data_IF_260711053939
#
_entry.id   IF_260711053939
#
_cell.length_a   1.000
_cell.length_b   1.000
_cell.length_c   1.000
_cell.angle_alpha   90.00
_cell.angle_beta   90.00
_cell.angle_gamma   90.00
#
_symmetry.space_group_name_H-M   'P 1'
#
loop_
_entity.id
_entity.type
_entity.pdbx_description
1 polymer ?
#
# COMPACT_ATOMS: atom_id res chain seq x y z
N UNK A 1 16.86 1.66 -4.56
CA UNK A 1 15.69 0.87 -4.40
C UNK A 1 14.53 1.70 -4.74
N UNK A 2 13.94 1.79 -4.78
CA UNK A 2 13.00 2.89 -5.16
C UNK A 2 11.18 2.05 -4.85
N UNK A 3 10.67 2.78 -4.90
CA UNK A 3 8.36 2.69 -4.08
C UNK A 3 8.34 1.54 -4.80
N UNK A 4 8.45 1.45 -6.58
CA UNK A 4 7.95 0.29 -7.56
C UNK A 4 8.36 -0.70 -7.43
N UNK A 5 9.88 -1.10 -6.68
CA UNK A 5 11.11 -1.70 -6.76
C UNK A 5 10.62 -2.38 -5.13
N UNK A 6 9.71 -1.67 -4.60
CA UNK A 6 9.53 -2.28 -3.18
C UNK A 6 7.87 -3.52 -3.20
N UNK A 7 6.92 -2.74 -3.78
CA UNK A 7 6.16 -3.15 -4.28
C UNK A 7 6.10 -4.78 -5.34
N UNK A 8 6.79 -4.40 -6.32
CA UNK A 8 7.30 -5.52 -7.48
C UNK A 8 8.18 -6.68 -6.63
N UNK A 9 8.74 -6.03 -5.37
CA UNK A 9 9.53 -7.50 -4.29
C UNK A 9 8.60 -8.11 -3.79
N UNK A 10 7.71 -7.57 -3.44
CA UNK A 10 7.02 -7.91 -2.25
C UNK A 10 5.38 -8.47 -2.97
N UNK A 11 5.17 -8.24 -4.07
CA UNK A 11 4.45 -9.48 -4.79
C UNK A 11 4.57 -10.28 -5.52
N UNK A 12 6.21 -10.46 -5.95
CA UNK A 12 6.45 -11.57 -6.21
C UNK A 12 6.98 -12.98 -4.86
N UNK A 13 7.19 -11.90 -3.31
CA UNK A 13 7.31 -13.04 -2.29
C UNK A 13 5.74 -13.62 -2.03
N UNK A 14 4.93 -12.60 -2.10
CA UNK A 14 3.17 -13.19 -1.80
C UNK A 14 2.71 -13.73 -2.69
N UNK A 15 3.11 -14.40 -4.39
CA UNK A 15 2.49 -14.67 -5.04
C UNK A 15 1.32 -13.51 -5.34
N UNK A 16 1.41 -12.51 -5.52
CA UNK A 16 0.46 -11.08 -5.65
C UNK A 16 0.48 -10.85 -7.22
N UNK A 17 -0.25 -10.85 -7.59
CA UNK A 17 -0.83 -10.32 -9.26
C UNK A 17 -1.07 -9.01 -9.82
N UNK A 18 -1.12 -8.27 -10.29
CA UNK A 18 -1.62 -7.02 -10.48
C UNK A 18 -3.14 -6.61 -10.51
N UNK A 19 -3.71 -8.02 -11.05
CA UNK A 19 -5.50 -8.26 -10.86
C UNK A 19 -5.49 -8.27 -9.73
N UNK A 20 -5.07 -9.42 -8.82
CA UNK A 20 -4.81 -9.28 -7.38
C UNK A 20 -5.04 -7.99 -6.38
N UNK A 21 -4.40 -7.69 -6.65
CA UNK A 21 -4.46 -5.65 -5.97
C UNK A 21 -5.41 -5.35 -6.60
N UNK A 22 -5.56 -4.88 -8.00
CA UNK A 22 -6.88 -4.30 -8.16
C UNK A 22 -7.97 -4.80 -7.86
N UNK A 23 -8.14 -6.08 -7.36
CA UNK A 23 -9.38 -6.43 -6.49
C UNK A 23 -9.64 -5.73 -5.49
N UNK A 24 -8.24 -6.49 -4.08
CA UNK A 24 -8.02 -6.05 -3.05
C UNK A 24 -8.43 -4.27 -2.82
N UNK A 25 -7.94 -3.75 -3.90
CA UNK A 25 -7.77 -1.98 -3.49
C UNK A 25 -9.82 -1.59 -4.52
N UNK A 26 -10.56 -2.82 -4.65
CA UNK A 26 -11.75 -2.18 -5.17
C UNK A 26 -11.71 -1.10 -6.49
N UNK A 27 -10.06 -0.96 -7.35
CA UNK A 27 -10.33 -0.62 -8.82
C UNK A 27 -11.14 -0.85 -9.75
N UNK A 28 -11.03 0.07 -10.33
CA UNK A 28 -12.20 -0.37 -11.50
C UNK A 28 -11.31 -0.83 -12.75
N UNK A 29 -10.04 -0.88 -12.69
CA UNK A 29 -9.01 -1.84 -13.85
C UNK A 29 -7.88 -2.23 -13.19
N UNK A 30 -7.28 -3.32 -13.78
CA UNK A 30 -6.04 -3.42 -13.48
C UNK A 30 -5.05 -2.11 -13.99
N UNK A 31 -5.23 -1.41 -15.50
CA UNK A 31 -4.25 -0.40 -15.70
C UNK A 31 -4.50 -0.12 -14.84
N UNK A 32 -5.02 0.70 -13.91
CA UNK A 32 -4.66 1.75 -12.36
C UNK A 32 -3.32 1.13 -11.80
N UNK A 33 -3.18 -0.02 -11.71
CA UNK A 33 -2.24 -0.63 -10.90
C UNK A 33 -0.36 -0.78 -11.67
N UNK A 34 -1.12 -0.89 -12.90
CA UNK A 34 -0.07 -1.00 -14.06
C UNK A 34 0.49 0.34 -14.23
N UNK A 35 -0.27 1.86 -14.43
CA UNK A 35 0.25 2.90 -14.09
C UNK A 35 1.13 3.32 -12.80
N UNK A 36 0.32 2.71 -11.49
CA UNK A 36 1.11 3.16 -10.34
C UNK A 36 2.62 2.33 -10.24
N UNK A 37 2.72 1.27 -11.05
CA UNK A 37 4.22 1.00 -11.17
C UNK A 37 4.83 1.25 -12.19
N UNK A 38 4.24 1.97 -12.87
CA UNK A 38 5.74 2.63 -14.09
C UNK A 38 5.37 4.02 -14.16
N UNK A 39 4.95 4.86 -13.39
CA UNK A 39 5.06 6.41 -13.30
C UNK A 39 6.68 6.30 -12.51
N UNK A 40 6.65 7.85 -12.69
CA UNK A 40 8.30 8.31 -12.24
C UNK A 40 8.59 7.96 -10.79
N UNK A 41 7.41 8.63 -10.16
CA UNK A 41 7.55 8.85 -8.27
C UNK A 41 5.77 8.07 -8.12
N UNK A 42 5.82 7.28 -7.38
CA UNK A 42 4.32 6.80 -6.08
C UNK A 42 4.53 8.06 -4.82
N UNK A 43 2.79 8.25 -5.05
CA UNK A 43 3.02 9.13 -3.69
C UNK A 43 2.97 7.83 -2.64
N UNK A 44 3.50 8.11 -1.34
CA UNK A 44 3.52 7.47 -0.10
C UNK A 44 2.04 6.81 0.25
N UNK A 45 1.07 7.34 0.29
CA UNK A 45 -0.45 7.17 0.64
C UNK A 45 -0.73 5.81 -0.37
N UNK A 46 0.09 6.17 -1.61
CA UNK A 46 -0.71 5.01 -2.50
C UNK A 46 0.36 3.77 -2.73
N UNK A 47 1.58 3.87 -1.84
CA UNK A 47 2.97 2.59 -1.58
C UNK A 47 1.52 2.10 -0.23
N UNK A 48 1.55 2.49 0.74
CA UNK A 48 1.14 2.26 1.96
C UNK A 48 -0.35 1.32 1.45
N UNK A 49 -1.24 1.71 0.55
CA UNK A 49 -2.32 1.09 0.20
C UNK A 49 -1.83 -0.38 -0.26
N UNK A 50 -0.70 -0.63 -1.48
CA UNK A 50 -0.51 -1.31 -1.94
C UNK A 50 -0.15 -2.65 -1.33
N UNK A 51 1.12 -1.94 -0.29
CA UNK A 51 1.61 -2.95 1.15
C UNK A 51 0.27 -3.37 1.91
N UNK A 52 -0.52 -2.73 2.17
CA UNK A 52 -1.55 -3.24 2.99
C UNK A 52 -2.38 -4.30 2.19
N UNK A 53 -2.38 -4.27 0.60
CA UNK A 53 -3.35 -5.28 0.29
C UNK A 53 -2.89 -6.04 -0.19
N UNK A 54 -1.43 -6.12 0.23
CA UNK A 54 -0.44 -7.42 0.47
C UNK A 54 -0.56 -8.02 1.60
N UNK A 55 -1.05 -7.50 2.81
CA UNK A 55 -0.78 -8.07 3.63
C UNK A 55 0.47 -7.29 4.70
N UNK A 56 1.14 -6.69 3.94
CA UNK A 56 2.14 -5.88 4.58
C UNK A 56 1.90 -4.67 5.80
N UNK A 57 2.76 -4.06 6.13
CA UNK A 57 2.67 -2.64 6.62
C UNK A 57 4.04 -1.91 6.68
N UNK A 58 3.80 -0.81 6.49
CA UNK A 58 4.88 0.52 6.12
C UNK A 58 5.63 0.70 8.13
N UNK A 59 6.49 0.53 8.43
CA UNK A 59 7.15 1.10 9.48
C UNK A 59 8.48 1.72 9.34
N UNK A 60 7.90 3.13 10.27
CA UNK A 60 9.23 3.97 10.22
C UNK A 60 9.71 3.48 11.88
N UNK A 61 11.32 3.31 11.93
CA UNK A 61 12.03 3.26 12.64
C UNK A 61 13.01 4.69 12.77
N UNK A 62 13.04 5.40 13.69
CA UNK A 62 14.26 6.36 14.59
C UNK A 62 14.44 5.42 15.62
N UNK A 63 15.77 6.29 15.67
CA UNK A 63 16.73 5.97 17.40
C UNK A 63 16.16 5.40 18.43
N UNK A 64 14.95 6.49 18.62
CA UNK A 64 14.14 6.29 20.04
C UNK A 64 12.59 5.74 19.95
N UNK A 65 12.22 5.52 18.49
CA UNK A 65 10.77 5.65 18.44
C UNK A 65 9.69 4.84 16.82
N UNK A 66 9.10 3.84 16.72
CA UNK A 66 8.85 3.32 16.05
C UNK A 66 7.26 3.58 15.89
N UNK A 67 7.15 4.16 14.36
CA UNK A 67 5.55 4.14 13.68
C UNK A 67 5.15 3.41 12.59
N UNK A 68 3.79 2.97 12.81
CA UNK A 68 3.10 2.39 11.25
C UNK A 68 2.68 3.71 11.02
N UNK A 69 3.08 3.40 9.46
CA UNK A 69 1.82 4.15 8.85
C UNK A 69 0.72 3.66 8.26
N UNK A 70 -0.27 4.44 8.47
CA UNK A 70 -1.81 4.10 8.37
C UNK A 70 -2.20 4.92 7.17
N UNK A 71 -3.16 4.48 6.05
CA UNK A 71 -3.68 5.17 4.72
C UNK A 71 -4.74 6.06 5.38
N UNK A 72 -5.01 6.98 5.02
CA UNK A 72 -5.92 8.26 5.87
C UNK A 72 -7.31 7.79 5.85
N UNK A 73 -7.57 6.86 5.23
CA UNK A 73 -9.00 6.58 5.20
C UNK A 73 -9.57 5.85 5.70
N UNK A 74 -8.73 5.01 6.85
CA UNK A 74 -9.34 4.32 7.97
C UNK A 74 -9.56 4.76 9.33
N UNK A 75 -9.32 6.29 9.43
CA UNK A 75 -9.51 7.02 10.93
C UNK A 75 -10.95 7.37 10.68
N UNK A 76 -12.09 7.93 10.01
CA UNK A 76 -13.20 7.89 10.09
C UNK A 76 -14.02 7.37 10.61
N UNK A 77 -13.63 6.05 10.31
CA UNK A 77 -14.68 4.96 10.45
C UNK A 77 -14.73 4.50 12.16
N UNK A 78 -13.06 4.28 12.33
CA UNK A 78 -13.14 4.28 13.66
C UNK A 78 -13.43 4.50 14.80
N UNK A 79 -13.40 5.48 14.71
CA UNK A 79 -13.67 7.09 15.51
C UNK A 79 -14.80 7.12 16.55
N UNK A 80 -15.88 6.29 14.73
CA UNK A 80 -17.15 6.22 15.07
C UNK A 80 -17.73 5.20 16.06
N UNK A 81 -16.65 4.14 16.33
CA UNK A 81 -17.09 2.78 17.04
C UNK A 81 -16.43 2.67 18.28
N UNK A 82 -15.53 4.09 18.69
CA UNK A 82 -15.49 4.19 19.81
C UNK A 82 -16.06 5.09 20.79
N UNK A 83 -17.07 5.65 19.96
CA UNK A 83 -17.82 6.41 20.32
C UNK A 83 -19.41 6.03 20.91
#
# INVERSE_FOLDING_TARGET
MNEKEIVKIIMKKTNTTQGDLQRKLGLKSQASISSYLKTDAMKVDKLVDLLNAMGGKLIIHTDDEEWEVRPSVLTSDLDSLLS
#
